data_IF_223053419465
#
_entry.id   IF_223053419465
#
_cell.length_a   1.000
_cell.length_b   1.000
_cell.length_c   1.000
_cell.angle_alpha   90.00
_cell.angle_beta   90.00
_cell.angle_gamma   90.00
#
_symmetry.space_group_name_H-M   'P 1'
#
loop_
_entity.id
_entity.type
_entity.pdbx_description
1 polymer ?
#
# COMPACT_ATOMS: atom_id res chain seq x y z
N UNK A 1 7.05 32.42 -1.17
CA UNK A 1 6.55 32.39 0.16
C UNK A 1 6.20 31.28 0.96
N UNK A 2 6.82 30.55 1.88
CA UNK A 2 6.95 28.91 2.53
C UNK A 2 5.76 28.55 3.70
N UNK A 3 5.15 27.77 3.16
CA UNK A 3 4.67 27.21 4.80
C UNK A 3 4.84 26.21 5.66
N UNK A 4 4.95 26.09 6.74
CA UNK A 4 5.34 25.05 7.41
C UNK A 4 4.09 24.21 8.26
N UNK A 5 3.96 23.39 8.20
CA UNK A 5 3.33 22.36 8.60
C UNK A 5 3.83 21.23 10.03
N UNK A 6 2.58 21.30 11.11
CA UNK A 6 3.46 20.18 12.26
C UNK A 6 2.37 18.73 11.93
N UNK A 7 2.95 17.75 11.41
CA UNK A 7 2.86 16.81 11.27
C UNK A 7 1.90 15.56 12.68
N UNK A 8 3.09 15.83 13.45
CA UNK A 8 3.10 15.54 14.45
C UNK A 8 3.87 15.65 15.91
N UNK A 9 3.21 15.50 17.44
CA UNK A 9 4.09 16.52 18.02
C UNK A 9 5.92 15.78 18.04
N UNK A 10 6.72 16.90 17.85
CA UNK A 10 8.05 16.90 17.84
C UNK A 10 8.38 17.29 16.13
N UNK A 11 6.93 16.75 15.33
CA UNK A 11 8.09 16.85 13.88
C UNK A 11 7.06 18.30 12.83
N UNK A 12 7.82 19.17 12.57
CA UNK A 12 7.51 20.53 11.36
C UNK A 12 8.62 19.47 10.55
N UNK A 13 6.93 19.98 9.27
CA UNK A 13 7.51 19.95 7.53
C UNK A 13 8.02 21.53 7.11
N UNK A 14 8.38 22.10 6.95
CA UNK A 14 8.68 23.37 5.78
C UNK A 14 8.91 23.19 4.64
N UNK A 15 8.27 23.43 3.96
CA UNK A 15 8.34 23.52 2.25
C UNK A 15 8.72 24.90 1.53
N UNK A 16 9.35 24.75 1.38
CA UNK A 16 9.97 26.30 0.67
C UNK A 16 10.73 26.23 -0.65
N UNK A 17 10.57 27.05 -1.73
CA UNK A 17 11.21 27.33 -3.10
C UNK A 17 12.21 26.67 -3.94
N UNK A 18 13.58 26.38 -2.31
CA UNK A 18 14.46 25.74 -2.36
C UNK A 18 14.67 24.58 -1.86
N UNK A 19 13.10 23.80 -1.26
CA UNK A 19 13.22 22.44 -1.46
C UNK A 19 12.53 22.39 0.69
N UNK A 20 12.35 21.47 0.59
CA UNK A 20 11.41 20.49 1.78
C UNK A 20 12.83 20.13 3.29
N UNK A 21 12.54 21.11 3.82
CA UNK A 21 13.20 20.63 5.20
C UNK A 21 12.56 19.91 6.68
N UNK A 22 12.61 18.93 6.96
CA UNK A 22 12.15 18.12 8.00
C UNK A 22 13.26 18.30 9.33
N UNK A 23 12.43 18.83 10.51
CA UNK A 23 13.05 19.44 11.82
C UNK A 23 12.10 17.98 12.55
N UNK A 24 12.91 17.57 13.60
CA UNK A 24 12.42 16.18 14.37
C UNK A 24 13.32 16.95 16.24
N UNK A 25 12.19 17.30 16.89
CA UNK A 25 13.13 17.09 18.13
C UNK A 25 13.24 15.99 18.96
N UNK A 26 14.47 16.13 19.85
CA UNK A 26 14.26 14.96 20.38
C UNK A 26 13.69 14.88 21.79
N UNK A 27 12.04 14.81 21.99
CA UNK A 27 11.62 14.52 23.15
C UNK A 27 9.97 13.43 22.75
N UNK A 28 10.71 12.36 23.01
CA UNK A 28 10.08 10.73 22.87
C UNK A 28 10.51 10.01 21.96
N UNK A 29 11.28 9.21 22.11
CA UNK A 29 11.96 8.36 21.01
C UNK A 29 11.23 6.94 21.27
N UNK A 30 10.63 6.48 20.10
CA UNK A 30 10.73 5.08 19.57
C UNK A 30 10.81 4.87 17.81
N UNK A 31 11.81 4.13 17.51
CA UNK A 31 12.65 3.91 16.26
C UNK A 31 11.51 3.05 15.78
N UNK A 32 10.69 3.14 14.33
CA UNK A 32 11.16 2.18 12.94
C UNK A 32 11.03 2.39 11.51
N UNK A 33 12.15 2.16 11.07
CA UNK A 33 12.74 2.66 9.39
C UNK A 33 12.21 2.18 8.24
N UNK A 34 11.73 2.60 7.43
CA UNK A 34 11.91 1.95 6.04
C UNK A 34 12.35 3.18 4.77
N UNK A 35 12.39 3.66 3.58
CA UNK A 35 13.41 3.07 2.89
C UNK A 35 14.21 4.23 1.83
N UNK A 36 15.21 4.92 1.48
CA UNK A 36 15.79 4.36 0.81
C UNK A 36 17.20 4.45 0.52
N UNK A 37 18.30 3.71 0.48
CA UNK A 37 19.51 3.52 0.57
C UNK A 37 20.28 4.71 1.28
N UNK A 38 21.07 4.61 2.57
CA UNK A 38 22.05 5.52 2.57
C UNK A 38 23.06 4.52 3.37
N UNK A 39 24.35 4.09 2.39
CA UNK A 39 25.16 3.29 3.32
C UNK A 39 26.20 3.97 4.15
N UNK A 40 26.13 3.88 5.29
CA UNK A 40 26.51 5.02 6.13
C UNK A 40 27.73 4.12 6.77
N UNK A 41 28.93 4.06 6.16
CA UNK A 41 30.28 3.58 7.13
C UNK A 41 30.92 4.13 8.08
N UNK A 42 30.18 3.63 9.06
CA UNK A 42 31.38 4.06 10.37
C UNK A 42 32.40 3.14 10.50
N UNK A 43 33.82 3.69 10.42
CA UNK A 43 35.01 2.77 10.70
C UNK A 43 35.03 3.56 12.07
N UNK A 44 35.38 2.47 12.86
CA UNK A 44 36.24 2.56 14.36
C UNK A 44 38.01 2.98 14.11
N UNK A 45 38.03 4.11 13.90
CA UNK A 45 39.34 4.59 14.08
C UNK A 45 39.53 5.63 15.15
N UNK A 46 40.51 5.69 16.09
CA UNK A 46 40.52 6.82 17.20
C UNK A 46 40.76 7.69 17.55
N UNK A 47 41.00 8.62 18.54
CA UNK A 47 41.77 9.78 19.08
C UNK A 47 41.74 10.60 17.58
N UNK A 48 40.85 11.96 17.67
CA UNK A 48 41.55 13.36 17.16
C UNK A 48 40.56 13.85 16.64
N UNK A 49 40.58 15.24 16.82
CA UNK A 49 39.51 16.36 16.69
C UNK A 49 39.23 16.56 15.07
N UNK A 50 37.77 16.86 14.65
CA UNK A 50 37.79 17.21 13.29
C UNK A 50 36.36 16.97 12.35
N UNK A 51 35.87 18.07 11.77
CA UNK A 51 34.45 17.78 11.76
C UNK A 51 33.98 16.76 10.48
N UNK A 52 32.56 17.02 10.42
CA UNK A 52 31.97 15.86 9.49
C UNK A 52 32.09 16.65 7.80
N UNK A 53 32.85 16.39 7.43
CA UNK A 53 32.86 16.76 5.77
C UNK A 53 31.40 15.68 4.48
N UNK A 54 30.15 16.92 4.74
CA UNK A 54 29.74 16.03 3.26
C UNK A 54 30.19 16.38 1.80
N UNK A 55 30.57 15.44 1.19
CA UNK A 55 30.57 15.05 -0.51
C UNK A 55 29.14 15.21 -0.96
N UNK A 56 28.62 16.26 -1.74
CA UNK A 56 27.79 15.50 -2.57
C UNK A 56 27.62 16.02 -3.87
N UNK A 57 27.63 14.79 -4.69
CA UNK A 57 28.17 14.88 -6.35
C UNK A 57 26.87 14.92 -7.02
N UNK A 58 26.47 15.58 -7.73
CA UNK A 58 25.34 16.00 -8.60
C UNK A 58 25.76 15.05 -10.01
N UNK A 59 25.02 14.09 -11.09
CA UNK A 59 25.33 13.91 -12.08
C UNK A 59 24.59 15.01 -12.81
N UNK A 60 25.45 15.27 -13.95
CA UNK A 60 25.04 15.92 -15.34
C UNK A 60 25.33 15.33 -16.48
N UNK A 61 25.01 15.13 -17.43
CA UNK A 61 25.16 14.88 -18.88
C UNK A 61 26.49 14.97 -18.96
N UNK A 62 27.07 14.67 -19.88
CA UNK A 62 28.30 14.04 -19.81
C UNK A 62 29.85 13.88 -18.90
N UNK A 63 29.93 12.60 -19.04
CA UNK A 63 30.97 11.74 -18.30
C UNK A 63 32.44 12.31 -18.78
N UNK A 64 33.33 12.12 -18.03
CA UNK A 64 34.75 12.15 -18.69
C UNK A 64 35.21 11.57 -19.03
N UNK A 65 36.15 11.45 -19.63
CA UNK A 65 37.73 10.74 -20.46
C UNK A 65 38.89 10.93 -19.34
N UNK A 66 39.25 9.93 -19.62
CA UNK A 66 41.39 9.71 -19.51
C UNK A 66 41.42 10.40 -18.22
N UNK A 67 42.84 9.93 -17.72
CA UNK A 67 44.05 9.50 -18.59
C UNK A 67 44.83 8.58 -17.28
N UNK A 68 45.69 7.44 -18.15
CA UNK A 68 46.78 6.96 -17.03
C UNK A 68 48.18 7.62 -17.21
N UNK A 69 48.69 7.53 -15.91
CA UNK A 69 50.49 7.69 -15.70
C UNK A 69 50.78 6.63 -15.05
N UNK A 70 51.52 6.11 -15.33
CA UNK A 70 52.23 4.75 -15.10
C UNK A 70 53.37 5.78 -14.04
N UNK A 71 54.34 4.88 -12.86
CA UNK A 71 55.97 5.25 -13.26
C UNK A 71 56.39 3.47 -13.04
N UNK A 72 57.63 3.38 -13.81
CA UNK A 72 58.57 2.72 -13.43
C UNK A 72 58.68 1.51 -13.11
N UNK A 73 58.92 0.18 -13.55
CA UNK A 73 59.65 -1.06 -12.79
C UNK A 73 60.62 -0.87 -11.58
N UNK A 74 60.78 -1.96 -10.92
CA UNK A 74 62.48 -2.16 -11.23
C UNK A 74 62.27 -4.04 -11.59
N UNK A 75 63.26 -4.67 -11.70
CA UNK A 75 63.69 -5.97 -12.22
C UNK A 75 63.54 -7.24 -11.85
N UNK A 76 63.83 -8.16 -11.85
CA UNK A 76 63.40 -9.34 -11.54
C UNK A 76 64.26 -10.40 -10.47
N UNK A 77 64.53 -10.74 -9.00
CA UNK A 77 65.36 -11.62 -8.55
C UNK A 77 64.47 -12.60 -8.41
N UNK A 78 64.91 -13.63 -9.51
CA UNK A 78 64.94 -14.96 -9.04
C UNK A 78 65.21 -15.76 -7.96
N UNK A 79 64.60 -16.56 -6.94
CA UNK A 79 64.43 -17.33 -6.21
C UNK A 79 63.79 -18.82 -5.89
N UNK A 80 64.41 -19.74 -7.01
CA UNK A 80 64.17 -20.81 -6.66
C UNK A 80 64.14 -21.99 -5.42
N UNK A 81 62.78 -22.30 -4.96
CA UNK A 81 63.14 -22.66 -3.65
C UNK A 81 61.73 -23.55 -3.24
N UNK A 82 61.49 -24.59 -3.15
CA UNK A 82 61.08 -26.08 -2.31
C UNK A 82 60.00 -25.48 -1.30
N UNK A 83 59.16 -26.41 -1.77
CA UNK A 83 58.22 -28.05 -1.17
C UNK A 83 56.77 -28.08 -1.46
N UNK A 84 56.65 -28.76 -1.88
CA UNK A 84 55.19 -29.34 -1.32
C UNK A 84 54.63 -29.61 -0.38
N UNK A 85 53.75 -28.62 -0.51
CA UNK A 85 52.81 -28.99 1.05
C UNK A 85 51.26 -29.58 0.61
N UNK A 86 50.66 -30.52 0.68
CA UNK A 86 49.31 -30.75 0.10
C UNK A 86 48.64 -30.48 1.38
N UNK A 87 48.17 -29.03 1.27
CA UNK A 87 47.15 -28.49 1.58
C UNK A 87 45.90 -28.86 1.29
N UNK A 88 45.29 -30.11 1.65
CA UNK A 88 43.94 -29.80 1.25
C UNK A 88 42.96 -29.27 2.14
N UNK A 89 42.69 -27.87 1.43
CA UNK A 89 41.88 -26.55 1.55
C UNK A 89 40.12 -27.90 1.41
N UNK A 90 39.38 -27.61 2.72
CA UNK A 90 38.35 -28.21 2.38
C UNK A 90 37.39 -27.30 1.23
N UNK A 91 36.80 -27.87 0.87
CA UNK A 91 35.81 -26.61 0.17
C UNK A 91 34.69 -26.33 1.04
N UNK A 92 34.70 -25.69 2.03
CA UNK A 92 33.50 -25.72 3.20
C UNK A 92 32.67 -24.78 3.47
N UNK A 93 33.36 -23.29 2.62
CA UNK A 93 31.82 -22.24 3.11
C UNK A 93 30.57 -21.81 1.75
N UNK A 94 31.14 -22.44 0.92
CA UNK A 94 30.21 -22.16 -0.48
C UNK A 94 28.66 -23.32 -0.42
N UNK A 95 28.84 -24.19 0.27
CA UNK A 95 27.21 -25.08 0.70
C UNK A 95 26.23 -24.19 2.24
N UNK A 96 27.13 -23.90 2.89
CA UNK A 96 26.45 -22.61 3.97
C UNK A 96 26.01 -21.65 3.11
N UNK A 97 26.24 -21.05 2.74
CA UNK A 97 25.98 -19.89 2.01
C UNK A 97 24.90 -20.26 1.20
N UNK A 98 25.05 -21.19 0.65
CA UNK A 98 23.73 -21.45 -0.79
C UNK A 98 22.32 -21.53 0.10
N UNK A 99 22.69 -22.42 1.71
CA UNK A 99 21.47 -22.96 2.81
C UNK A 99 21.16 -21.90 2.76
N UNK A 100 21.63 -20.78 3.21
CA UNK A 100 21.27 -19.49 4.45
C UNK A 100 20.57 -18.52 2.98
N UNK A 101 21.07 -19.06 1.99
CA UNK A 101 20.11 -17.61 1.19
C UNK A 101 18.95 -18.32 0.47
N UNK A 102 19.06 -19.50 0.74
CA UNK A 102 17.49 -20.04 0.00
C UNK A 102 16.65 -20.05 1.33
N UNK A 103 17.06 -20.57 2.94
CA UNK A 103 16.09 -19.82 3.93
C UNK A 103 15.95 -18.67 3.69
N UNK A 104 16.52 -17.97 3.24
CA UNK A 104 15.67 -16.29 3.59
C UNK A 104 15.20 -15.69 2.09
N UNK A 105 15.23 -16.37 0.84
CA UNK A 105 14.30 -16.28 -0.10
C UNK A 105 13.49 -17.16 0.69
N UNK A 106 13.16 -17.89 1.36
CA UNK A 106 11.21 -18.68 1.77
C UNK A 106 10.61 -18.14 2.42
N UNK A 107 11.84 -17.56 3.57
CA UNK A 107 10.75 -16.81 4.65
C UNK A 107 10.50 -15.35 3.80
N UNK A 108 11.57 -14.67 2.53
CA UNK A 108 10.72 -13.87 1.93
C UNK A 108 9.21 -14.05 1.25
N UNK A 109 9.53 -15.34 0.51
CA UNK A 109 7.99 -15.52 -0.11
C UNK A 109 7.15 -15.96 1.05
N UNK A 110 7.32 -16.89 2.08
CA UNK A 110 6.51 -17.13 3.15
C UNK A 110 6.05 -15.74 3.68
N UNK A 111 6.46 -14.63 3.20
CA UNK A 111 5.89 -13.24 4.35
C UNK A 111 5.00 -12.41 2.88
N UNK A 112 5.56 -12.34 2.36
CA UNK A 112 4.95 -12.13 0.56
C UNK A 112 3.39 -12.77 0.24
N UNK A 113 3.57 -14.33 0.32
CA UNK A 113 2.38 -15.04 0.40
C UNK A 113 1.30 -15.08 1.63
N UNK A 114 2.02 -14.65 2.70
CA UNK A 114 0.37 -14.26 3.88
C UNK A 114 0.07 -12.66 3.51
N UNK A 115 1.09 -12.00 3.11
CA UNK A 115 0.59 -10.46 2.86
C UNK A 115 -0.43 -10.76 1.57
N UNK A 116 -0.18 -11.28 0.58
CA UNK A 116 -1.19 -11.63 -0.49
C UNK A 116 -2.47 -11.84 -0.23
N UNK A 117 -2.25 -12.92 0.76
CA UNK A 117 -3.72 -13.62 1.67
C UNK A 117 -4.70 -12.77 2.10
N UNK A 118 -3.84 -12.16 3.33
CA UNK A 118 -4.46 -10.98 3.81
C UNK A 118 -4.99 -9.90 2.84
N UNK A 119 -4.03 -9.39 1.69
CA UNK A 119 -4.68 -8.66 1.08
C UNK A 119 -6.05 -8.75 0.45
N UNK A 120 -5.96 -10.31 -0.75
CA UNK A 120 -7.20 -10.89 -1.19
C UNK A 120 -8.75 -12.02 -0.50
N UNK A 121 -8.27 -11.71 0.73
CA UNK A 121 -9.36 -12.14 1.53
C UNK A 121 -9.86 -11.08 2.46
N UNK A 122 -9.50 -10.24 2.75
CA UNK A 122 -10.18 -9.04 3.14
C UNK A 122 -11.56 -8.87 3.77
N UNK A 123 -12.37 -9.88 2.80
CA UNK A 123 -13.81 -9.82 2.74
C UNK A 123 -14.43 -10.61 3.62
N UNK A 124 -13.51 -12.06 3.73
CA UNK A 124 -13.82 -12.47 4.73
C UNK A 124 -13.52 -12.37 6.15
N UNK A 125 -12.70 -11.04 6.28
CA UNK A 125 -12.70 -10.82 7.87
C UNK A 125 -13.85 -10.57 8.64
N UNK A 126 -14.15 -11.18 9.67
CA UNK A 126 -15.27 -11.23 10.76
C UNK A 126 -15.47 -9.88 10.76
N UNK A 127 -17.14 -9.59 10.90
CA UNK A 127 -17.65 -8.46 11.21
C UNK A 127 -18.85 -8.45 12.75
N UNK A 128 -18.68 -8.02 13.56
CA UNK A 128 -19.14 -8.15 15.27
C UNK A 128 -20.14 -7.28 14.90
N UNK A 129 -21.64 -7.77 14.72
CA UNK A 129 -23.03 -7.22 14.75
C UNK A 129 -23.33 -6.81 16.22
N UNK A 130 -23.44 -5.21 16.17
CA UNK A 130 -23.91 -3.86 16.87
C UNK A 130 -25.34 -4.88 17.46
N UNK A 131 -25.78 -4.94 18.89
CA UNK A 131 -26.65 -5.36 19.08
C UNK A 131 -28.16 -4.61 18.85
N UNK A 132 -28.79 -4.93 18.45
CA UNK A 132 -30.17 -3.90 17.80
C UNK A 132 -30.53 -2.69 19.36
N UNK A 133 -30.70 -3.14 20.62
CA UNK A 133 -30.53 -2.14 21.73
C UNK A 133 -29.46 -0.94 21.99
N UNK A 134 -28.26 -1.07 20.93
CA UNK A 134 -26.90 -0.19 20.94
C UNK A 134 -26.81 0.40 19.68
N UNK A 135 -27.71 0.36 19.05
CA UNK A 135 -27.62 0.69 17.35
C UNK A 135 -28.47 1.56 17.30
N UNK A 136 -28.04 3.09 16.69
CA UNK A 136 -28.79 4.23 16.20
C UNK A 136 -30.06 4.11 15.38
N UNK A 137 -30.96 4.69 15.92
CA UNK A 137 -32.23 4.67 14.96
C UNK A 137 -32.13 5.37 13.79
N UNK A 138 -32.61 4.63 12.93
CA UNK A 138 -32.83 5.48 11.71
C UNK A 138 -33.48 7.08 11.56
N UNK A 139 -34.38 7.39 12.47
CA UNK A 139 -34.74 8.43 12.72
C UNK A 139 -34.09 9.48 12.83
N UNK A 140 -32.30 9.36 13.37
CA UNK A 140 -31.64 9.91 13.52
C UNK A 140 -30.42 10.32 12.51
N UNK A 141 -30.15 10.34 11.28
CA UNK A 141 -29.30 9.99 10.51
C UNK A 141 -27.98 10.17 10.85
N UNK A 142 -27.85 11.60 11.71
CA UNK A 142 -26.42 11.98 12.15
C UNK A 142 -26.10 11.05 13.78
N UNK A 143 -26.85 10.78 14.26
CA UNK A 143 -26.65 9.07 15.06
C UNK A 143 -25.74 8.09 14.12
N UNK A 144 -26.63 7.79 12.80
CA UNK A 144 -26.18 6.79 11.99
C UNK A 144 -24.59 7.12 11.46
N UNK A 145 -24.45 8.24 10.62
CA UNK A 145 -23.12 8.55 10.40
C UNK A 145 -22.65 8.61 11.60
N UNK A 146 -22.15 9.00 12.25
CA UNK A 146 -21.51 9.14 14.07
C UNK A 146 -20.95 7.91 13.99
N UNK A 147 -22.01 7.05 14.24
CA UNK A 147 -21.73 5.12 14.76
C UNK A 147 -21.16 4.64 13.44
N UNK A 148 -21.20 4.81 12.20
CA UNK A 148 -20.77 4.19 11.03
C UNK A 148 -19.13 4.80 10.95
N UNK A 149 -18.96 6.16 10.97
CA UNK A 149 -18.02 6.71 11.08
C UNK A 149 -16.83 6.58 12.07
N UNK A 150 -17.66 5.75 13.47
CA UNK A 150 -16.46 5.24 14.82
C UNK A 150 -16.32 3.70 14.06
N UNK A 151 -17.35 3.23 13.52
CA UNK A 151 -16.60 1.68 12.98
C UNK A 151 -16.24 1.19 11.98
N UNK A 152 -15.93 2.21 11.01
CA UNK A 152 -15.24 1.98 9.82
C UNK A 152 -13.39 2.55 10.75
N UNK A 153 -13.57 3.41 11.34
CA UNK A 153 -12.02 4.40 11.77
C UNK A 153 -11.56 3.10 13.45
N UNK A 154 -12.31 2.05 13.77
CA UNK A 154 -12.09 1.09 14.40
C UNK A 154 -11.59 0.20 13.91
N UNK A 155 -11.83 -0.07 12.61
CA UNK A 155 -11.62 -0.85 11.43
C UNK A 155 -10.30 -1.13 10.71
N UNK A 156 -9.63 0.71 11.02
CA UNK A 156 -8.71 0.70 10.07
C UNK A 156 -9.24 0.90 8.66
N UNK A 157 -10.64 1.31 8.00
CA UNK A 157 -11.40 1.48 7.06
C UNK A 157 -11.10 3.23 6.87
N UNK A 158 -10.72 3.31 5.40
CA UNK A 158 -10.57 4.87 4.90
C UNK A 158 -11.63 4.70 4.40
N UNK A 159 -12.88 4.59 4.70
CA UNK A 159 -14.65 4.93 4.52
C UNK A 159 -15.11 5.91 5.21
N UNK A 160 -16.04 6.72 4.48
CA UNK A 160 -16.88 8.04 5.00
C UNK A 160 -18.10 7.30 4.73
N UNK A 161 -18.96 7.56 5.71
CA UNK A 161 -20.67 7.51 5.51
C UNK A 161 -20.82 8.89 5.13
N UNK A 162 -21.47 8.91 3.76
CA UNK A 162 -21.71 10.71 3.25
C UNK A 162 -23.33 10.98 3.43
N UNK A 163 -24.11 9.87 3.62
CA UNK A 163 -25.70 10.52 3.60
C UNK A 163 -26.25 9.34 3.98
N UNK A 164 -27.80 9.32 4.22
CA UNK A 164 -28.53 8.29 4.56
C UNK A 164 -29.94 8.54 4.14
N UNK A 165 -30.57 7.74 3.49
CA UNK A 165 -32.06 7.74 2.82
C UNK A 165 -32.61 6.67 3.59
N UNK A 166 -33.52 6.68 4.48
CA UNK A 166 -35.04 5.78 4.72
C UNK A 166 -33.80 4.59 5.00
N UNK A 167 -33.80 3.40 4.87
CA UNK A 167 -32.99 2.35 5.13
C UNK A 167 -31.54 2.17 4.81
N UNK A 168 -31.38 3.30 3.79
CA UNK A 168 -30.31 3.04 2.68
C UNK A 168 -28.84 4.18 3.03
N UNK A 169 -27.56 3.42 3.68
CA UNK A 169 -26.40 4.09 3.61
C UNK A 169 -25.51 5.01 2.15
N UNK A 170 -25.28 5.50 1.76
CA UNK A 170 -24.25 5.50 1.02
C UNK A 170 -22.95 6.06 1.96
N UNK A 171 -21.97 5.21 1.38
CA UNK A 171 -20.71 5.61 1.95
C UNK A 171 -19.33 5.26 0.52
N UNK A 172 -18.89 6.18 0.85
CA UNK A 172 -17.51 6.61 0.06
C UNK A 172 -16.31 5.75 0.52
N UNK A 173 -15.67 5.23 -0.04
CA UNK A 173 -14.32 4.34 0.85
C UNK A 173 -13.32 4.77 -0.42
N UNK A 174 -12.04 4.96 0.12
CA UNK A 174 -10.67 4.99 -0.47
C UNK A 174 -9.98 4.25 -1.18
N UNK A 175 -9.72 3.77 -2.53
CA UNK A 175 -9.05 1.99 -2.10
C UNK A 175 -7.70 2.43 -2.09
N UNK A 176 -7.48 1.30 -1.68
CA UNK A 176 -6.25 1.38 -1.18
C UNK A 176 -4.80 1.18 -2.37
N UNK A 177 -3.88 2.20 -2.34
CA UNK A 177 -3.33 2.30 -3.69
C UNK A 177 -2.36 0.86 -4.26
N UNK A 178 -2.62 1.17 -6.05
CA UNK A 178 -1.76 -0.10 -6.30
C UNK A 178 -0.33 -0.64 -5.70
N UNK A 179 -0.29 0.45 -5.17
CA UNK A 179 1.40 0.10 -4.11
C UNK A 179 1.29 -0.99 -2.93
N UNK A 180 -0.08 -1.86 -2.54
CA UNK A 180 -0.15 -2.72 -1.45
C UNK A 180 0.06 -3.51 -2.00
N UNK A 181 0.58 -3.82 -3.72
CA UNK A 181 0.24 -5.45 -4.67
C UNK A 181 1.78 -5.60 -4.42
N UNK A 182 2.11 -6.27 -3.96
CA UNK A 182 3.77 -6.88 -4.37
C UNK A 182 3.97 -7.20 -5.73
N UNK A 183 5.61 -6.39 -5.67
CA UNK A 183 6.29 -6.55 -6.87
C UNK A 183 6.56 -7.95 -7.38
N UNK A 184 6.41 -8.98 -6.56
CA UNK A 184 6.81 -10.24 -6.70
C UNK A 184 5.85 -10.78 -6.12
N UNK A 185 5.54 -12.09 -6.93
CA UNK A 185 4.78 -13.11 -6.81
C UNK A 185 5.65 -14.53 -6.46
N UNK A 186 5.51 -14.87 -4.85
CA UNK A 186 5.73 -15.91 -4.37
C UNK A 186 5.45 -17.43 -5.01
N UNK A 187 6.28 -18.70 -4.73
CA UNK A 187 6.08 -19.60 -5.63
C UNK A 187 6.79 -20.53 -5.29
N UNK A 188 6.69 -22.10 -5.36
CA UNK A 188 7.56 -22.85 -5.71
C UNK A 188 7.80 -23.31 -7.08
N UNK A 189 9.34 -23.93 -6.84
CA UNK A 189 9.68 -24.74 -7.85
C UNK A 189 9.24 -25.89 -8.29
N UNK A 190 9.18 -26.70 -9.48
CA UNK A 190 9.49 -27.81 -9.14
C UNK A 190 10.23 -29.18 -7.97
N UNK A 191 11.28 -28.35 -7.80
CA UNK A 191 11.97 -28.92 -6.86
C UNK A 191 11.46 -28.69 -5.28
N UNK A 192 10.37 -28.27 -5.44
CA UNK A 192 10.34 -27.62 -4.06
C UNK A 192 10.72 -26.50 -3.43
N UNK A 193 11.36 -26.39 -3.89
CA UNK A 193 12.53 -24.70 -3.24
C UNK A 193 11.31 -23.60 -3.77
N UNK A 194 11.70 -22.28 -2.67
CA UNK A 194 11.20 -21.20 -3.10
C UNK A 194 11.53 -20.41 -3.93
N UNK A 195 10.40 -19.95 -4.82
CA UNK A 195 10.80 -19.15 -5.97
C UNK A 195 9.72 -17.99 -5.71
N UNK A 196 10.46 -16.39 -5.88
CA UNK A 196 9.96 -15.20 -6.02
C UNK A 196 10.34 -14.32 -7.61
N UNK A 197 9.37 -14.12 -8.14
CA UNK A 197 9.61 -13.90 -9.97
C UNK A 197 8.45 -12.48 -9.49
N UNK A 198 9.06 -11.64 -10.40
CA UNK A 198 8.81 -10.08 -10.84
C UNK A 198 6.99 -10.59 -11.31
N UNK A 199 6.42 -9.83 -10.61
CA UNK A 199 5.00 -9.62 -10.81
C UNK A 199 4.58 -9.16 -12.04
N UNK A 200 3.45 -10.16 -13.23
CA UNK A 200 3.39 -9.45 -14.37
C UNK A 200 2.12 -8.53 -13.83
N UNK A 201 2.09 -6.94 -14.65
CA UNK A 201 1.14 -5.98 -14.60
C UNK A 201 -0.16 -6.14 -14.96
N UNK A 202 -0.78 -7.25 -15.35
CA UNK A 202 -2.23 -8.14 -15.63
C UNK A 202 -2.51 -8.45 -14.04
N UNK A 203 -1.17 -9.59 -13.33
CA UNK A 203 -1.61 -10.08 -12.27
C UNK A 203 -1.42 -9.35 -11.08
N UNK A 204 -0.79 -7.59 -11.04
CA UNK A 204 -1.18 -7.03 -9.95
C UNK A 204 -2.26 -6.32 -10.30
N UNK A 205 -2.76 -5.86 -11.32
CA UNK A 205 -3.92 -5.28 -11.91
C UNK A 205 -4.92 -5.93 -11.60
N UNK A 206 -5.09 -7.58 -10.94
CA UNK A 206 -6.13 -8.66 -10.90
C UNK A 206 -6.20 -8.37 -9.06
N UNK A 207 -4.86 -8.36 -8.48
CA UNK A 207 -4.87 -8.73 -7.17
C UNK A 207 -5.30 -7.52 -6.58
N UNK A 208 -4.66 -5.90 -6.97
CA UNK A 208 -5.61 -5.07 -6.87
C UNK A 208 -6.97 -5.20 -6.40
N UNK A 209 -7.77 -5.38 -7.65
CA UNK A 209 -9.03 -5.24 -7.93
C UNK A 209 -9.67 -6.44 -7.00
N UNK A 210 -9.09 -7.67 -7.01
CA UNK A 210 -9.73 -8.36 -5.32
C UNK A 210 -9.84 -7.74 -4.43
N UNK A 211 -8.52 -6.92 -4.22
CA UNK A 211 -7.94 -6.39 -3.11
C UNK A 211 -9.51 -4.76 -2.56
N UNK A 212 -9.59 -4.20 -3.51
CA UNK A 212 -10.52 -3.33 -3.60
C UNK A 212 -11.96 -3.70 -3.24
N UNK A 213 -12.08 -4.60 -4.39
CA UNK A 213 -13.98 -5.63 -4.25
C UNK A 213 -14.19 -6.18 -3.02
N UNK A 214 -12.71 -6.42 -2.28
CA UNK A 214 -12.88 -7.43 -1.01
C UNK A 214 -13.13 -6.17 0.12
N UNK A 215 -12.68 -5.07 0.12
CA UNK A 215 -12.97 -3.48 1.21
C UNK A 215 -14.11 -3.09 1.29
N UNK A 216 -14.55 -3.38 -0.53
CA UNK A 216 -15.64 -2.54 -0.48
C UNK A 216 -17.01 -3.83 0.13
N UNK A 217 -16.92 -4.84 -0.38
CA UNK A 217 -18.05 -5.83 0.40
C UNK A 217 -17.59 -6.11 2.17
N UNK A 218 -16.41 -6.02 2.37
CA UNK A 218 -16.04 -5.66 3.98
C UNK A 218 -16.73 -4.20 4.70
N UNK A 219 -16.47 -3.50 4.02
CA UNK A 219 -17.29 -1.91 4.50
C UNK A 219 -19.19 -1.97 4.26
N UNK A 220 -19.38 -2.48 3.47
CA UNK A 220 -20.72 -3.00 3.24
C UNK A 220 -21.44 -3.68 4.25
N UNK A 221 -20.80 -4.62 4.84
CA UNK A 221 -20.93 -5.79 5.66
C UNK A 221 -21.38 -5.29 7.01
N UNK A 222 -20.00 -4.03 7.28
CA UNK A 222 -19.48 -3.70 8.38
C UNK A 222 -20.80 -2.46 8.70
N UNK A 223 -21.07 -1.78 7.34
CA UNK A 223 -22.47 -0.48 8.27
C UNK A 223 -23.76 -1.46 7.97
N UNK A 224 -24.18 -2.77 7.40
CA UNK A 224 -25.39 -3.47 7.75
C UNK A 224 -25.21 -3.87 9.11
N UNK A 225 -23.93 -4.47 9.71
CA UNK A 225 -23.58 -5.28 11.59
C UNK A 225 -23.52 -3.85 12.56
N UNK A 226 -22.66 -2.75 12.42
CA UNK A 226 -22.91 -1.94 12.76
C UNK A 226 -24.60 -0.60 13.04
N UNK A 227 -25.54 -0.83 12.01
CA UNK A 227 -26.66 -0.71 12.05
C UNK A 227 -27.67 -1.57 11.57
N UNK A 228 -28.09 -2.27 12.33
CA UNK A 228 -28.88 -3.24 11.70
C UNK A 228 -30.57 -3.24 11.20
N UNK A 229 -30.50 -1.69 11.49
CA UNK A 229 -31.98 -1.51 10.92
C UNK A 229 -31.78 -1.05 9.53
N UNK A 230 -30.58 -0.82 8.84
CA UNK A 230 -30.24 -0.99 7.41
C UNK A 230 -30.67 -2.06 6.54
N UNK A 231 -31.35 -1.84 5.70
CA UNK A 231 -31.70 -2.41 4.76
C UNK A 231 -31.13 -2.60 3.54
N UNK A 232 -30.07 -1.19 3.41
CA UNK A 232 -29.17 -1.71 2.23
C UNK A 232 -27.95 -0.24 2.09
N UNK A 233 -26.96 -0.80 1.64
CA UNK A 233 -25.71 0.08 1.77
C UNK A 233 -25.27 0.20 -0.15
N UNK A 234 -24.62 1.49 -0.28
CA UNK A 234 -24.14 1.87 -1.49
C UNK A 234 -22.99 2.36 -1.29
N UNK A 235 -21.85 1.27 -1.65
CA UNK A 235 -20.38 1.71 -1.39
C UNK A 235 -19.77 2.42 -2.78
N UNK A 236 -19.31 3.29 -2.78
CA UNK A 236 -18.58 4.56 -4.32
C UNK A 236 -16.70 4.09 -3.88
N UNK A 237 -16.10 3.41 -4.52
CA UNK A 237 -14.79 3.55 -4.13
C UNK A 237 -14.09 4.67 -5.17
N UNK A 238 -13.21 5.02 -4.89
CA UNK A 238 -13.31 6.21 -5.39
C UNK A 238 -11.10 6.13 -4.84
N UNK A 239 -10.70 6.58 -5.91
CA UNK A 239 -9.09 6.31 -5.58
C UNK A 239 -8.72 8.08 -6.14
N UNK A 240 -7.30 8.34 -5.49
CA UNK A 240 -6.93 9.75 -6.01
C UNK A 240 -6.16 9.55 -7.24
N UNK A 241 -5.92 10.40 -8.59
CA UNK A 241 -5.61 10.65 -9.67
C UNK A 241 -4.42 11.58 -9.46
N UNK A 242 -3.81 12.02 -8.14
CA UNK A 242 -3.32 13.40 -8.08
C UNK A 242 -3.52 14.19 -8.48
N UNK A 243 -3.30 15.91 -7.91
CA UNK A 243 -3.84 16.68 -8.55
C UNK A 243 -4.29 17.27 -9.66
N UNK A 244 -5.14 18.17 -9.80
CA UNK A 244 -5.55 19.14 -11.29
C UNK A 244 -4.63 19.61 -11.33
N UNK A 245 -4.67 20.89 -12.89
CA UNK A 245 -3.81 22.06 -12.99
C UNK A 245 -3.37 22.96 -12.05
N UNK A 246 -4.71 23.00 -11.06
CA UNK A 246 -5.01 24.01 -9.95
C UNK A 246 -4.37 23.56 -8.47
N UNK A 247 -3.68 21.91 -8.45
CA UNK A 247 -3.37 21.97 -7.21
C UNK A 247 -4.40 20.98 -6.34
N UNK A 248 -6.07 20.84 -6.77
CA UNK A 248 -6.77 20.21 -6.22
C UNK A 248 -7.10 18.62 -6.19
N UNK A 249 -7.17 17.77 -5.52
CA UNK A 249 -7.00 16.37 -5.11
C UNK A 249 -8.12 15.86 -7.01
N UNK A 250 -7.99 14.77 -7.46
CA UNK A 250 -8.61 14.29 -8.23
C UNK A 250 -9.12 13.51 -7.82
N UNK A 251 -10.34 12.84 -7.94
CA UNK A 251 -10.61 11.70 -7.33
C UNK A 251 -11.44 11.02 -8.88
N UNK A 252 -11.06 9.60 -8.41
CA UNK A 252 -11.61 8.94 -10.00
C UNK A 252 -12.48 7.71 -9.24
N UNK A 253 -14.09 7.27 -9.81
CA UNK A 253 -14.71 6.52 -9.37
C UNK A 253 -13.66 4.98 -9.99
N UNK A 254 -13.68 4.13 -9.42
CA UNK A 254 -13.47 2.92 -10.16
C UNK A 254 -14.56 1.58 -9.30
N UNK A 255 -15.66 1.55 -8.59
CA UNK A 255 -16.43 0.85 -8.86
C UNK A 255 -17.57 1.77 -7.72
N UNK A 256 -19.24 1.69 -8.34
CA UNK A 256 -19.77 1.65 -7.29
C UNK A 256 -20.92 0.74 -7.05
N UNK A 257 -21.48 0.28 -6.26
CA UNK A 257 -22.30 -1.18 -6.13
C UNK A 257 -23.43 -0.51 -4.76
N UNK A 258 -24.10 -1.51 -4.91
CA UNK A 258 -25.40 -1.43 -3.82
C UNK A 258 -25.90 -2.97 -3.38
N UNK A 259 -25.87 -3.29 -2.14
CA UNK A 259 -25.79 -4.30 -1.38
C UNK A 259 -26.78 -3.98 -0.57
N UNK A 260 -27.76 -5.41 -0.86
CA UNK A 260 -29.05 -5.17 0.21
C UNK A 260 -28.58 -6.41 1.31
N UNK A 261 -28.91 -6.05 2.75
CA UNK A 261 -28.97 -6.96 4.01
C UNK A 261 -29.16 -8.53 2.94
N UNK A 262 -30.38 -8.50 2.59
CA UNK A 262 -31.14 -10.13 1.63
C UNK A 262 -29.71 -10.53 1.17
N UNK A 263 -29.66 -9.70 0.27
CA UNK A 263 -29.02 -10.15 -0.71
C UNK A 263 -27.49 -10.93 -0.37
N UNK A 264 -26.76 -10.25 0.78
CA UNK A 264 -25.61 -10.42 1.76
C UNK A 264 -25.81 -11.94 2.44
N UNK A 265 -27.24 -12.32 2.85
CA UNK A 265 -27.35 -13.53 3.59
C UNK A 265 -27.18 -14.77 3.35
N UNK A 266 -27.01 -15.61 3.89
CA UNK A 266 -26.07 -16.92 2.96
C UNK A 266 -25.36 -17.29 2.18
N UNK A 267 -24.25 -15.77 1.82
CA UNK A 267 -23.07 -15.84 1.06
C UNK A 267 -22.12 -16.58 2.26
N UNK A 268 -21.58 -17.40 0.98
CA UNK A 268 -20.45 -18.40 1.79
C UNK A 268 -18.93 -17.74 1.24
N UNK A 269 -18.68 -16.93 2.17
CA UNK A 269 -17.20 -15.87 1.96
C UNK A 269 -16.21 -16.71 2.55
N UNK A 270 -15.85 -17.72 2.56
CA UNK A 270 -14.81 -18.70 2.60
C UNK A 270 -14.32 -18.97 0.96
N UNK A 271 -15.50 -19.14 0.12
CA UNK A 271 -15.82 -20.29 -0.82
C UNK A 271 -15.54 -19.87 -1.98
N UNK A 272 -16.09 -17.73 -2.42
CA UNK A 272 -16.04 -17.10 -3.42
C UNK A 272 -14.85 -15.97 -3.37
N UNK A 273 -14.51 -16.05 -4.13
CA UNK A 273 -13.39 -14.92 -4.75
C UNK A 273 -14.80 -13.20 -4.34
N UNK A 274 -14.03 -12.27 -4.20
CA UNK A 274 -14.94 -11.10 -3.36
C UNK A 274 -14.99 -10.23 -5.04
N UNK A 275 -14.68 -10.58 -6.14
CA UNK A 275 -15.45 -10.31 -7.25
C UNK A 275 -16.34 -10.86 -7.63
N UNK A 276 -16.71 -12.27 -7.48
CA UNK A 276 -17.44 -13.03 -7.59
C UNK A 276 -19.07 -12.70 -6.69
N UNK A 277 -18.58 -12.50 -5.62
CA UNK A 277 -19.55 -12.08 -4.54
C UNK A 277 -20.13 -11.23 -4.93
N UNK A 278 -19.80 -9.68 -5.31
CA UNK A 278 -20.28 -8.51 -5.71
C UNK A 278 -20.91 -8.18 -6.81
N UNK A 279 -20.27 -9.74 -7.61
CA UNK A 279 -21.28 -9.62 -9.23
C UNK A 279 -22.62 -10.43 -9.13
N UNK A 280 -22.58 -11.31 -7.93
CA UNK A 280 -23.52 -12.27 -7.86
C UNK A 280 -24.91 -11.31 -6.89
N UNK A 281 -24.33 -10.72 -5.71
CA UNK A 281 -24.88 -9.86 -4.38
C UNK A 281 -25.74 -8.62 -5.09
N UNK A 282 -25.08 -7.37 -5.97
CA UNK A 282 -25.08 -6.50 -5.89
C UNK A 282 -26.23 -6.32 -6.32
N UNK A 283 -27.38 -5.85 -6.11
CA UNK A 283 -28.81 -5.32 -6.68
C UNK A 283 -28.23 -4.16 -7.95
N UNK A 284 -27.29 -3.38 -7.81
CA UNK A 284 -26.44 -2.77 -9.16
C UNK A 284 -25.15 -2.46 -8.56
N UNK A 285 -24.46 -2.73 -9.77
CA UNK A 285 -22.78 -2.73 -10.18
C UNK A 285 -22.11 -2.27 -10.86
N UNK A 286 -22.22 -0.89 -10.94
CA UNK A 286 -21.22 -0.45 -11.99
C UNK A 286 -19.71 -0.55 -11.51
N UNK A 287 -18.76 -1.23 -12.74
CA UNK A 287 -17.43 -1.47 -12.50
C UNK A 287 -17.15 -1.53 -13.77
N UNK A 288 -15.81 -0.96 -14.10
CA UNK A 288 -14.98 -1.52 -15.43
C UNK A 288 -13.91 -1.63 -15.49
N UNK A 289 -13.84 -3.29 -16.05
CA UNK A 289 -12.39 -3.96 -15.87
C UNK A 289 -11.61 -3.71 -16.95
N UNK A 290 -10.46 -2.78 -16.92
CA UNK A 290 -9.35 -3.47 -18.40
C UNK A 290 -8.06 -3.60 -17.91
N UNK A 291 -7.46 -4.60 -18.93
CA UNK A 291 -6.44 -5.15 -18.79
C UNK A 291 -6.50 -5.84 -17.49
N UNK A 292 -7.33 -6.44 -16.94
CA UNK A 292 -7.23 -7.19 -15.76
C UNK A 292 -7.33 -6.97 -14.37
N UNK A 293 -7.76 -5.23 -14.55
CA UNK A 293 -7.76 -4.79 -13.67
C UNK A 293 -8.80 -3.33 -13.26
N UNK A 294 -9.32 -2.90 -12.27
CA UNK A 294 -10.03 -1.89 -12.41
C UNK A 294 -9.84 -0.35 -12.89
N UNK A 295 -10.52 -0.14 -13.86
CA UNK A 295 -10.06 1.12 -14.58
C UNK A 295 -11.31 2.16 -13.77
N UNK A 296 -10.97 3.46 -14.01
CA UNK A 296 -11.36 4.43 -13.57
C UNK A 296 -13.24 4.32 -13.95
N UNK A 297 -14.24 4.67 -13.78
CA UNK A 297 -15.73 4.63 -14.29
C UNK A 297 -15.82 5.92 -15.91
N UNK A 298 -16.91 6.09 -16.24
CA UNK A 298 -17.27 6.89 -17.26
C UNK A 298 -18.66 7.93 -16.51
N UNK A 299 -18.43 8.52 -15.68
CA UNK A 299 -19.60 9.30 -15.46
C UNK A 299 -20.40 9.75 -16.21
N UNK A 300 -20.36 9.85 -17.09
CA UNK A 300 -21.34 10.74 -18.06
C UNK A 300 -22.54 10.32 -18.17
N UNK A 301 -22.48 9.43 -17.87
CA UNK A 301 -24.35 8.72 -17.75
C UNK A 301 -24.84 8.98 -16.50
N UNK A 302 -24.02 8.79 -15.07
CA UNK A 302 -24.17 8.74 -13.71
C UNK A 302 -24.03 10.25 -12.75
N UNK A 303 -25.38 11.17 -13.40
CA UNK A 303 -24.66 12.55 -12.87
C UNK A 303 -24.37 12.50 -11.40
N UNK A 304 -25.69 11.76 -10.46
CA UNK A 304 -25.35 11.17 -9.47
C UNK A 304 -24.43 10.71 -8.42
N UNK A 305 -23.55 10.30 -9.25
CA UNK A 305 -21.95 10.19 -9.29
C UNK A 305 -20.64 11.00 -9.58
N UNK A 306 -21.06 11.90 -10.29
CA UNK A 306 -20.22 12.86 -10.25
C UNK A 306 -20.62 13.74 -9.64
N UNK A 307 -21.68 14.25 -9.08
CA UNK A 307 -21.76 15.18 -8.10
C UNK A 307 -21.39 14.75 -6.34
N UNK A 308 -21.71 13.73 -6.52
CA UNK A 308 -21.06 13.14 -4.98
C UNK A 308 -19.55 13.23 -5.19
N UNK A 309 -18.70 12.77 -6.07
CA UNK A 309 -16.89 12.98 -6.34
C UNK A 309 -17.37 14.41 -6.26
N UNK A 310 -17.85 14.99 -6.96
CA UNK A 310 -17.13 17.13 -6.51
C UNK A 310 -17.55 17.65 -5.06
N UNK A 311 -18.83 16.94 -4.58
CA UNK A 311 -18.78 17.00 -3.40
C UNK A 311 -17.71 16.81 -2.49
N UNK A 312 -17.41 15.60 -2.71
CA UNK A 312 -16.14 15.10 -1.53
C UNK A 312 -14.64 15.31 -1.76
N UNK A 313 -14.45 15.84 -3.33
CA UNK A 313 -13.38 16.55 -3.15
C UNK A 313 -13.38 18.01 -3.31
N UNK A 314 -14.02 18.22 -2.40
CA UNK A 314 -14.32 19.92 -2.12
C UNK A 314 -14.72 20.65 -2.92
N UNK A 315 -15.54 19.89 -3.95
CA UNK A 315 -15.75 21.39 -4.94
C UNK A 315 -17.16 21.46 -5.21
N UNK A 316 -17.73 21.59 -4.19
CA UNK A 316 -19.10 22.47 -3.48
C UNK A 316 -18.95 23.69 -4.08
N UNK A 317 -19.60 24.52 -4.86
CA UNK A 317 -20.22 25.25 -5.73
C UNK A 317 -20.27 26.92 -4.48
N UNK A 318 -19.16 27.43 -4.84
CA UNK A 318 -18.78 28.68 -5.30
C UNK A 318 -19.82 29.16 -6.30
N UNK A 319 -20.96 29.09 -6.85
CA UNK A 319 -21.92 29.44 -7.88
C UNK A 319 -23.02 29.82 -7.33
#
# INVERSE_FOLDING_TARGET
MGFSVRIAPGVRVRVTPSGVRVRVTPSGVRVGAAAASTRVRVGAGGAGAGGVTASTTVPTLFGPLTVSSGPLAPAPTTRAGRRRGGGRRAPAPAAGRAAAAEAEKAREAELLAAELEALTSAHRSEVVPVPPSAAPPLSDPDAVVAALVEAYARAGEAAAPVGVDGEEVTTVLLAPPESVVPDRVPGRTAAGRASLRAAPARWRAGVHATAVTGQALRTARRALATVPALAAVRVVVVREAGPDAYGRPRLECLLAGRWTRAALDGVRWDLADAGVIAAQTASELLVQVRRGGLAPLDLRGEPALAALLDHVAGRDADG
#
